data_IF_171738280748
#
_entry.id   IF_171738280748
#
_cell.length_a   1.000
_cell.length_b   1.000
_cell.length_c   1.000
_cell.angle_alpha   90.00
_cell.angle_beta   90.00
_cell.angle_gamma   90.00
#
_symmetry.space_group_name_H-M   'P 1'
#
loop_
_entity.id
_entity.type
_entity.pdbx_description
1 polymer ?
#
# COMPACT_ATOMS: atom_id res chain seq x y z
N UNK A 1 5.75 12.13 9.30
CA UNK A 1 6.45 11.59 8.42
C UNK A 1 5.65 9.76 9.09
N UNK A 2 4.65 9.14 8.02
CA UNK A 2 4.22 7.89 8.46
C UNK A 2 5.42 6.66 7.65
N UNK A 3 5.96 5.67 8.02
CA UNK A 3 6.34 3.84 7.38
C UNK A 3 5.08 2.99 7.53
N UNK A 4 4.90 1.94 7.12
CA UNK A 4 4.79 1.00 6.83
C UNK A 4 5.72 -0.17 6.40
N UNK A 5 5.90 -1.29 7.19
CA UNK A 5 6.73 -2.18 6.69
C UNK A 5 6.07 -3.37 6.17
N UNK A 6 6.25 -4.16 5.14
CA UNK A 6 5.82 -5.58 4.50
C UNK A 6 6.90 -6.42 4.70
N UNK A 7 6.87 -7.59 5.63
CA UNK A 7 7.80 -8.44 5.79
C UNK A 7 7.13 -9.62 4.65
N UNK A 8 7.40 -9.70 3.11
CA UNK A 8 6.30 -10.69 2.09
C UNK A 8 6.68 -12.43 2.82
N UNK A 9 7.37 -12.25 3.05
CA UNK A 9 7.62 -14.00 3.65
C UNK A 9 6.89 -14.24 4.45
N UNK A 10 6.02 -13.16 5.70
CA UNK A 10 5.66 -13.55 6.54
C UNK A 10 3.94 -13.53 6.68
N UNK A 11 3.43 -13.23 5.23
CA UNK A 11 2.08 -12.84 4.68
C UNK A 11 1.54 -14.40 4.34
N UNK A 12 0.35 -14.88 4.82
CA UNK A 12 -0.39 -15.61 4.58
C UNK A 12 -0.25 -15.84 3.12
N UNK A 13 -0.40 -17.52 2.75
CA UNK A 13 -0.19 -18.04 1.53
C UNK A 13 -1.18 -17.67 0.74
N UNK A 14 -2.62 -17.77 1.31
CA UNK A 14 -3.66 -17.49 0.57
C UNK A 14 -4.11 -15.63 0.38
N UNK A 15 -2.91 -14.86 0.57
CA UNK A 15 -2.77 -13.81 0.63
C UNK A 15 -2.36 -13.51 -0.69
N UNK A 16 -3.03 -12.53 -1.68
CA UNK A 16 -2.95 -12.38 -3.42
C UNK A 16 -2.23 -10.78 -3.31
N UNK A 17 -2.66 -9.78 -2.84
CA UNK A 17 -2.51 -8.56 -2.67
C UNK A 17 -2.41 -8.15 -1.58
N UNK A 18 -1.72 -6.79 -1.60
CA UNK A 18 -1.99 -6.33 -0.86
C UNK A 18 -1.71 -4.38 -1.09
N UNK A 19 -2.75 -3.85 -0.93
CA UNK A 19 -2.93 -2.11 -1.44
C UNK A 19 -2.49 -1.12 -0.81
N UNK A 20 -1.74 0.19 -0.53
CA UNK A 20 -1.55 1.03 0.08
C UNK A 20 -1.86 2.18 -0.62
N UNK A 21 -2.57 3.05 0.44
CA UNK A 21 -3.82 4.16 0.33
C UNK A 21 -3.20 5.02 1.13
N UNK A 22 -2.85 6.67 0.56
CA UNK A 22 -2.89 7.61 1.44
C UNK A 22 -4.25 8.36 1.55
N UNK A 23 -4.44 8.93 2.58
CA UNK A 23 -5.62 9.46 2.59
C UNK A 23 -5.51 10.39 4.01
N UNK A 24 -6.34 11.75 3.70
CA UNK A 24 -6.39 13.14 4.39
C UNK A 24 -7.35 12.88 5.87
N UNK A 25 -6.51 12.86 7.24
CA UNK A 25 -7.34 12.40 8.41
C UNK A 25 -8.49 13.60 8.53
N UNK A 26 -8.12 15.09 8.32
CA UNK A 26 -9.07 15.85 8.55
C UNK A 26 -8.43 17.22 7.51
N UNK A 27 -9.64 17.61 7.28
CA UNK A 27 -9.97 18.41 5.88
C UNK A 27 -9.06 18.37 4.76
N UNK A 28 -9.06 19.46 4.06
CA UNK A 28 -8.13 19.42 2.82
C UNK A 28 -7.99 18.43 1.78
N UNK A 29 -6.92 18.37 0.79
CA UNK A 29 -6.49 16.96 -0.01
C UNK A 29 -4.82 17.25 -0.21
N UNK A 30 -5.05 15.79 -0.44
CA UNK A 30 -3.38 15.09 -0.55
C UNK A 30 -2.28 16.43 -0.86
N UNK A 31 -2.90 16.96 -2.10
CA UNK A 31 -1.83 17.66 -3.03
C UNK A 31 -1.60 19.12 -1.82
N UNK A 32 -2.51 19.46 -0.61
CA UNK A 32 -1.98 20.39 -0.17
C UNK A 32 -0.71 20.37 0.73
N UNK A 33 -0.74 18.92 1.08
CA UNK A 33 0.56 18.97 1.81
C UNK A 33 1.85 18.64 0.90
N UNK A 34 2.84 20.02 1.31
CA UNK A 34 3.37 20.54 0.85
C UNK A 34 5.24 19.60 0.73
N UNK A 35 5.32 19.45 -0.33
CA UNK A 35 6.83 18.06 -0.60
C UNK A 35 5.94 16.96 -0.39
N UNK A 36 4.59 16.68 -0.14
CA UNK A 36 4.41 15.13 0.12
C UNK A 36 4.88 14.09 -1.33
N UNK A 37 5.18 13.02 -1.04
CA UNK A 37 5.91 12.06 -0.93
C UNK A 37 5.62 10.70 -0.96
N UNK A 38 5.91 9.62 -1.65
CA UNK A 38 5.64 8.19 -1.29
C UNK A 38 6.72 7.38 -1.61
N UNK A 39 7.69 6.92 -1.13
CA UNK A 39 8.97 6.38 -0.62
C UNK A 39 9.08 4.79 -0.70
N UNK A 40 9.45 4.20 -1.54
CA UNK A 40 9.52 2.51 -1.74
C UNK A 40 10.88 2.27 -0.83
N UNK A 41 11.34 1.61 0.11
CA UNK A 41 12.35 1.13 0.44
C UNK A 41 12.38 -0.27 0.17
N UNK A 42 13.93 -0.88 0.11
CA UNK A 42 13.98 -2.33 0.39
C UNK A 42 14.94 -3.05 1.48
N UNK A 43 14.88 -3.74 2.49
CA UNK A 43 15.42 -3.92 3.38
C UNK A 43 15.64 -2.82 4.28
N UNK A 44 16.30 -1.80 4.17
CA UNK A 44 16.55 -0.91 5.40
C UNK A 44 16.12 0.70 4.86
N UNK A 45 15.85 1.65 5.31
CA UNK A 45 15.21 2.62 5.42
C UNK A 45 16.12 3.50 4.69
N UNK A 46 17.71 2.95 4.47
CA UNK A 46 18.79 3.59 3.57
C UNK A 46 18.82 3.54 2.58
N UNK A 47 17.83 2.64 2.31
CA UNK A 47 18.06 2.14 0.12
C UNK A 47 16.86 2.22 -0.21
N UNK A 48 16.34 3.39 -0.36
CA UNK A 48 15.25 3.86 -1.54
C UNK A 48 15.32 2.98 -2.96
N UNK A 49 14.41 2.20 -3.09
CA UNK A 49 14.30 1.71 -4.48
C UNK A 49 13.61 2.76 -5.33
N UNK A 50 12.93 3.78 -4.85
CA UNK A 50 12.10 4.63 -6.07
C UNK A 50 10.56 5.42 -5.23
N UNK A 51 10.98 6.66 -5.38
CA UNK A 51 10.07 7.72 -4.99
C UNK A 51 9.30 8.58 -6.08
N UNK A 52 8.12 8.50 -5.60
CA UNK A 52 7.47 9.71 -6.44
C UNK A 52 6.24 10.76 -5.62
N UNK A 53 6.23 11.65 -6.14
CA UNK A 53 5.44 13.02 -5.56
C UNK A 53 4.22 12.50 -5.68
N UNK A 54 3.37 13.10 -4.66
CA UNK A 54 1.55 12.71 -4.17
C UNK A 54 1.11 14.24 -4.71
N UNK A 55 1.60 15.50 -5.36
CA UNK A 55 0.63 16.59 -5.95
C UNK A 55 -0.19 15.87 -6.32
N UNK A 56 0.14 15.06 -7.81
CA UNK A 56 -0.89 14.92 -8.48
C UNK A 56 -2.53 14.12 -7.93
N UNK A 57 -2.41 14.04 -6.86
CA UNK A 57 -3.88 13.45 -6.22
C UNK A 57 -4.25 14.80 -5.50
N UNK A 58 -5.54 14.96 -6.26
CA UNK A 58 -6.36 16.13 -5.77
C UNK A 58 -7.60 15.63 -5.06
N UNK A 59 -7.47 14.64 -4.73
CA UNK A 59 -8.87 14.14 -4.01
C UNK A 59 -7.88 14.12 -2.58
N UNK A 60 -9.03 13.21 -1.59
CA UNK A 60 -9.01 13.31 0.02
C UNK A 60 -8.00 11.83 -0.12
N UNK A 61 -8.39 10.80 -0.86
CA UNK A 61 -7.55 9.54 -0.94
C UNK A 61 -7.05 9.44 -2.16
N UNK A 62 -6.01 8.29 -2.18
CA UNK A 62 -5.51 7.92 -3.37
C UNK A 62 -4.78 6.61 -2.55
N UNK A 63 -4.78 5.58 -4.02
CA UNK A 63 -4.52 4.30 -3.95
C UNK A 63 -3.14 4.38 -4.82
N UNK A 64 -1.69 4.55 -3.75
CA UNK A 64 -0.17 5.03 -4.26
C UNK A 64 0.34 4.16 -4.33
N UNK A 65 0.20 2.25 -4.09
CA UNK A 65 0.65 1.31 -4.50
C UNK A 65 0.30 -0.28 -4.20
N UNK A 66 0.56 -0.94 -4.87
CA UNK A 66 0.49 -2.17 -4.94
C UNK A 66 1.57 -3.05 -4.07
N UNK A 67 1.50 -4.23 -3.62
CA UNK A 67 2.20 -5.48 -3.49
C UNK A 67 1.26 -6.73 -4.05
N UNK A 68 1.56 -7.23 -5.29
CA UNK A 68 0.83 -8.78 -5.58
C UNK A 68 1.83 -9.68 -5.90
N UNK A 69 0.85 -11.51 -5.66
CA UNK A 69 1.45 -12.25 -5.48
C UNK A 69 1.61 -12.74 -6.95
N UNK A 70 2.66 -12.83 -7.91
CA UNK A 70 2.90 -13.60 -8.91
C UNK A 70 2.33 -15.07 -9.15
N UNK A 71 2.19 -15.52 -10.25
CA UNK A 71 1.85 -16.70 -10.40
C UNK A 71 3.09 -17.78 -9.75
N UNK A 72 4.54 -17.37 -9.80
CA UNK A 72 5.72 -17.98 -9.39
C UNK A 72 5.31 -18.10 -7.66
N UNK A 73 4.88 -17.31 -7.18
CA UNK A 73 4.19 -17.15 -6.00
C UNK A 73 5.35 -16.09 -5.29
N UNK A 74 6.15 -15.42 -6.23
CA UNK A 74 7.16 -13.97 -5.86
C UNK A 74 6.00 -13.03 -5.81
N UNK A 75 6.74 -11.73 -4.66
CA UNK A 75 5.72 -10.97 -4.68
C UNK A 75 6.88 -9.58 -5.36
N UNK A 76 5.61 -8.90 -6.28
CA UNK A 76 6.21 -7.58 -7.03
C UNK A 76 5.80 -6.35 -6.88
N UNK A 77 6.32 -5.09 -6.42
CA UNK A 77 5.51 -4.40 -6.38
C UNK A 77 5.03 -3.50 -7.38
N UNK A 78 3.60 -2.29 -7.54
CA UNK A 78 3.32 -1.97 -8.30
C UNK A 78 3.52 -0.37 -7.84
N UNK A 79 3.73 0.77 -8.15
CA UNK A 79 4.08 1.87 -7.76
C UNK A 79 2.20 2.82 -8.92
N UNK A 80 1.59 3.35 -7.66
CA UNK A 80 0.07 3.78 -8.19
C UNK A 80 0.13 4.91 -8.09
N UNK A 81 -0.86 5.54 -8.84
CA UNK A 81 -1.32 6.96 -8.77
C UNK A 81 -2.77 7.38 -8.96
N UNK A 82 -3.64 6.52 -8.35
CA UNK A 82 -5.17 6.50 -8.57
C UNK A 82 -6.06 7.11 -7.71
N UNK A 83 -6.41 8.28 -7.94
CA UNK A 83 -7.08 8.84 -6.52
C UNK A 83 -8.00 8.65 -6.83
N UNK A 84 -8.83 8.66 -5.51
CA UNK A 84 -10.45 8.16 -4.89
C UNK A 84 -11.65 9.14 -5.90
N UNK A 85 -12.04 8.33 -6.75
CA UNK A 85 -13.03 9.20 -7.99
C UNK A 85 -14.35 10.21 -7.18
N UNK A 86 -14.22 9.79 -5.91
CA UNK A 86 -14.89 10.46 -5.17
C UNK A 86 -15.24 9.76 -3.74
N UNK A 87 -15.48 10.92 -2.68
CA UNK A 87 -15.06 10.61 -1.25
C UNK A 87 -15.13 12.08 -0.21
N UNK A 88 -15.72 12.03 0.37
CA UNK A 88 -15.29 12.64 2.02
C UNK A 88 -14.01 11.97 2.89
N UNK A 89 -14.66 10.84 2.86
CA UNK A 89 -13.55 9.77 3.63
C UNK A 89 -13.34 8.71 3.36
N UNK A 90 -12.55 8.01 3.96
CA UNK A 90 -11.38 6.68 3.59
C UNK A 90 -12.44 5.48 3.49
N UNK A 91 -13.59 5.50 3.58
CA UNK A 91 -14.43 4.63 2.91
C UNK A 91 -14.94 4.56 1.77
N UNK A 92 -14.70 6.16 1.28
CA UNK A 92 -15.39 5.99 0.00
C UNK A 92 -14.00 5.70 -1.04
N UNK A 93 -12.89 5.84 -0.99
CA UNK A 93 -12.09 4.80 -1.90
C UNK A 93 -11.99 3.43 -1.82
N UNK A 94 -12.89 2.47 -1.13
CA UNK A 94 -13.21 1.44 -1.26
C UNK A 94 -13.83 0.76 -2.15
N UNK A 95 -14.77 1.58 -2.64
CA UNK A 95 -15.40 1.59 -4.35
C UNK A 95 -15.74 2.93 -4.71
N UNK A 96 -15.54 3.06 -5.98
CA UNK A 96 -15.04 1.58 -6.97
C UNK A 96 -13.76 1.81 -6.70
N UNK A 97 -12.92 2.43 -6.21
CA UNK A 97 -11.30 2.63 -6.55
C UNK A 97 -10.40 1.40 -6.36
N UNK A 98 -10.65 0.67 -5.21
CA UNK A 98 -9.88 -0.04 -4.47
C UNK A 98 -10.23 -1.57 -5.66
N UNK A 99 -11.83 -1.64 -5.42
CA UNK A 99 -12.10 -2.75 -5.89
C UNK A 99 -11.93 -2.69 -7.40
N UNK A 100 -11.84 -1.64 -8.64
CA UNK A 100 -12.03 -1.90 -9.65
C UNK A 100 -10.16 -2.48 -9.97
N UNK A 101 -9.35 -2.14 -9.13
CA UNK A 101 -8.09 -2.44 -9.16
C UNK A 101 -7.71 -4.11 -8.67
N UNK A 102 -8.57 -4.15 -7.66
CA UNK A 102 -8.47 -5.12 -6.91
C UNK A 102 -8.76 -6.46 -8.18
N UNK A 103 -10.23 -6.23 -8.66
CA UNK A 103 -10.50 -6.85 -9.79
C UNK A 103 -9.81 -6.81 -11.39
N UNK A 104 -9.01 -6.01 -11.28
CA UNK A 104 -7.89 -5.86 -12.64
C UNK A 104 -6.46 -6.59 -11.88
N UNK A 105 -6.49 -6.83 -10.93
CA UNK A 105 -5.36 -8.19 -10.62
C UNK A 105 -5.52 -9.30 -9.90
N UNK A 106 -6.94 -9.42 -9.95
CA UNK A 106 -7.39 -10.78 -9.35
C UNK A 106 -8.84 -11.41 -10.25
N UNK A 107 -8.49 -12.16 -11.01
CA UNK A 107 -9.65 -12.65 -11.95
C UNK A 107 -10.60 -13.48 -10.81
N UNK A 108 -11.92 -12.85 -10.57
CA UNK A 108 -12.80 -13.66 -9.96
C UNK A 108 -12.89 -12.60 -8.96
N UNK A 109 -12.56 -12.15 -8.38
CA UNK A 109 -12.85 -11.10 -7.30
C UNK A 109 -14.03 -10.59 -7.09
N UNK A 110 -15.01 -10.98 -6.03
CA UNK A 110 -16.30 -10.30 -5.54
C UNK A 110 -16.49 -9.01 -5.96
N UNK A 111 -17.93 -8.34 -6.96
CA UNK A 111 -18.16 -7.24 -7.28
C UNK A 111 -17.99 -6.32 -6.54
N UNK A 112 -18.71 -6.39 -5.13
CA UNK A 112 -18.41 -5.46 -4.15
C UNK A 112 -17.61 -5.79 -3.07
N UNK A 113 -16.81 -5.17 -2.33
CA UNK A 113 -16.27 -4.92 -0.80
C UNK A 113 -17.17 -4.52 -0.14
N UNK A 114 -17.46 -6.04 0.53
CA UNK A 114 -18.38 -6.11 2.14
C UNK A 114 -17.62 -5.62 2.75
N UNK A 115 -17.19 -4.42 3.16
CA UNK A 115 -16.04 -3.80 4.14
C UNK A 115 -17.21 -4.06 5.53
N UNK A 116 -16.70 -4.77 6.23
CA UNK A 116 -16.87 -4.62 7.56
C UNK A 116 -15.76 -4.24 8.71
N UNK A 117 -15.48 -2.65 8.73
CA UNK A 117 -14.32 -2.68 9.17
C UNK A 117 -14.37 -3.13 10.80
N UNK A 118 -13.38 -3.14 11.26
CA UNK A 118 -13.10 -3.19 12.73
C UNK A 118 -11.54 -2.10 12.16
N UNK A 119 -11.67 -0.96 12.27
CA UNK A 119 -10.95 -0.41 11.75
C UNK A 119 -9.69 -0.22 13.51
N UNK A 120 -8.95 -0.80 13.50
CA UNK A 120 -7.93 -1.35 14.59
C UNK A 120 -6.70 -0.27 13.89
N UNK A 121 -6.24 1.01 14.80
CA UNK A 121 -5.23 1.81 14.61
C UNK A 121 -4.05 0.27 15.29
N UNK A 122 -3.48 0.44 14.00
CA UNK A 122 -2.00 -1.30 13.85
C UNK A 122 -1.27 -0.05 14.74
N UNK A 123 -0.34 -1.36 15.36
CA UNK A 123 0.76 -1.05 16.34
C UNK A 123 2.26 -0.53 15.44
N UNK A 124 2.36 0.61 15.35
CA UNK A 124 3.81 0.65 14.91
C UNK A 124 4.84 -0.19 15.83
N UNK A 125 5.26 -1.28 15.13
CA UNK A 125 6.65 -2.11 15.71
C UNK A 125 7.59 -1.65 15.08
N UNK A 126 8.66 -1.37 16.10
CA UNK A 126 9.77 -1.42 15.77
C UNK A 126 10.96 -2.80 15.84
N UNK A 127 11.29 -2.40 14.23
CA UNK A 127 12.00 -3.30 13.91
C UNK A 127 13.15 -4.36 14.80
N UNK A 128 13.39 -5.51 15.74
CA UNK A 128 14.56 -5.92 16.57
C UNK A 128 16.16 -5.74 15.03
N UNK A 129 17.05 -5.07 16.10
CA UNK A 129 17.88 -4.51 15.38
C UNK A 129 18.47 -5.43 14.85
N UNK A 130 19.35 -5.10 13.26
CA UNK A 130 19.72 -6.26 12.13
C UNK A 130 20.66 -7.16 12.80
N UNK A 131 20.87 -6.87 14.08
CA UNK A 131 21.90 -8.18 14.30
C UNK A 131 21.40 -9.44 14.75
N UNK A 132 19.75 -9.45 14.96
CA UNK A 132 19.14 -10.90 15.24
C UNK A 132 18.17 -11.97 13.96
N UNK A 133 18.81 -11.22 12.74
CA UNK A 133 17.93 -11.66 11.53
C UNK A 133 18.54 -12.65 10.89
N UNK A 134 19.25 -13.99 11.73
CA UNK A 134 19.60 -15.24 10.98
C UNK A 134 18.85 -15.64 9.92
N UNK A 135 18.79 -15.23 8.91
CA UNK A 135 18.55 -16.35 7.70
C UNK A 135 18.96 -14.69 6.18
N UNK A 136 19.91 -14.47 5.67
CA UNK A 136 19.56 -14.11 4.13
C UNK A 136 19.04 -15.30 3.28
N UNK A 137 18.01 -15.17 2.63
CA UNK A 137 17.98 -15.71 0.80
C UNK A 137 17.96 -14.38 -0.01
N UNK A 138 18.36 -14.74 -0.76
CA UNK A 138 18.45 -13.18 -1.86
C UNK A 138 18.13 -14.08 -2.86
N UNK A 139 16.90 -13.55 -3.76
CA UNK A 139 16.47 -14.38 -4.95
C UNK A 139 16.29 -13.17 -5.81
N UNK A 140 17.02 -12.30 -6.51
CA UNK A 140 16.97 -11.37 -7.85
C UNK A 140 16.53 -12.42 -8.87
N UNK A 141 16.11 -12.66 -9.88
CA UNK A 141 15.68 -12.78 -10.91
C UNK A 141 16.70 -12.00 -12.27
#
# INVERSE_FOLDING_TARGET
DECVWVHPLKLPAELKLVVFVVACYKGGCIRDAKNAKFHVLEDALAHEVGSFGLERATDKAALVGSLFRTSSGTWMFRALDVPARRGQHFIDILEPTIGDYVRSVIPGAPRKIKAAFAMDKGSVVDLPESNQVVQTLAGLG
#
